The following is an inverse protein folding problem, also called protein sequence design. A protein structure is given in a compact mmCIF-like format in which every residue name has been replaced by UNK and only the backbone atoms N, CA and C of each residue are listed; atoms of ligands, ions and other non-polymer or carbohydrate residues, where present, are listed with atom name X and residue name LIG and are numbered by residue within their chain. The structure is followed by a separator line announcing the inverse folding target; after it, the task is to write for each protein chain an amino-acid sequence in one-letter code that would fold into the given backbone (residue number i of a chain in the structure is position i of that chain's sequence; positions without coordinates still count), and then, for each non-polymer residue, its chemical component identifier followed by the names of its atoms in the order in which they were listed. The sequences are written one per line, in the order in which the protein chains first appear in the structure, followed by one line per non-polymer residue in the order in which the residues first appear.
data_IF_918688960602
#
_entry.id   IF_918688960602
#
_cell.length_a   1.000
_cell.length_b   1.000
_cell.length_c   1.000
_cell.angle_alpha   90.00
_cell.angle_beta   90.00
_cell.angle_gamma   90.00
#
_symmetry.space_group_name_H-M   'P 1'
#
loop_
_entity.id
_entity.type
_entity.pdbx_description
1 polymer ?
#
# COMPACT_ATOMS: atom_id res chain seq x y z
N UNK A 1 -8.41 -8.05 -5.35
CA UNK A 1 -7.98 -8.43 -4.11
C UNK A 1 -8.47 -7.79 -3.24
N UNK A 2 -7.78 -8.84 -1.67
CA UNK A 2 -8.13 -7.60 -0.54
C UNK A 2 -7.70 -6.89 -0.33
N UNK A 3 -5.83 -6.49 -0.62
CA UNK A 3 -5.67 -5.36 -0.47
C UNK A 3 -6.19 -3.56 -1.22
N UNK A 4 -6.74 -4.01 -2.50
CA UNK A 4 -7.21 -3.55 -3.22
C UNK A 4 -8.94 -3.23 -2.89
N UNK A 5 -9.44 -3.82 -1.60
CA UNK A 5 -10.86 -3.37 -1.68
C UNK A 5 -10.72 -2.95 -0.51
N UNK A 6 -9.18 -2.90 0.34
CA UNK A 6 -8.97 -2.13 1.24
C UNK A 6 -9.48 -0.57 1.21
N UNK A 7 -8.07 -0.13 0.08
CA UNK A 7 -8.10 0.75 -0.43
C UNK A 7 -9.26 1.63 -0.75
N UNK A 8 -9.68 0.96 -2.03
CA UNK A 8 -11.30 1.31 -1.89
C UNK A 8 -12.02 1.74 -1.02
N UNK A 9 -11.84 0.64 0.64
CA UNK A 9 -12.87 1.55 1.36
C UNK A 9 -12.39 2.84 1.77
N UNK A 10 -11.37 3.01 1.92
CA UNK A 10 -10.53 4.18 2.85
C UNK A 10 -11.20 5.45 1.75
N UNK A 11 -10.96 5.13 0.25
CA UNK A 11 -11.39 6.42 -0.72
C UNK A 11 -13.05 6.58 -0.24
N UNK A 12 -13.80 5.43 -0.53
CA UNK A 12 -15.42 5.57 -0.76
C UNK A 12 -16.19 5.50 0.52
N UNK A 13 -15.55 4.66 1.39
CA UNK A 13 -16.41 4.22 2.58
C UNK A 13 -16.28 4.34 3.84
N UNK A 14 -16.42 4.60 4.54
CA UNK A 14 -15.66 4.91 5.95
C UNK A 14 -15.94 3.78 6.89
N UNK A 15 -14.64 3.44 6.21
CA UNK A 15 -14.20 2.79 8.04
C UNK A 15 -13.36 3.55 8.66
N UNK A 16 -14.08 3.73 9.40
CA UNK A 16 -13.76 4.64 10.44
C UNK A 16 -12.37 4.05 11.38
N UNK A 17 -11.75 5.36 10.90
CA UNK A 17 -10.22 5.19 11.97
C UNK A 17 -8.87 3.92 11.31
N UNK A 18 -9.14 4.31 10.13
CA UNK A 18 -8.56 3.63 9.39
C UNK A 18 -7.23 4.12 8.01
N UNK A 19 -6.12 4.19 8.59
CA UNK A 19 -5.33 5.00 7.35
C UNK A 19 -4.37 4.23 7.12
N UNK A 20 -4.12 3.93 5.43
CA UNK A 20 -3.15 3.18 5.16
C UNK A 20 -2.42 3.65 3.90
N UNK A 21 -0.64 4.11 4.52
CA UNK A 21 -0.25 5.01 3.37
C UNK A 21 0.86 4.28 2.63
N UNK A 22 1.34 4.23 1.62
CA UNK A 22 2.15 4.24 0.90
C UNK A 22 3.34 5.41 0.88
N UNK A 23 4.81 4.84 0.81
CA UNK A 23 6.00 6.17 0.51
C UNK A 23 6.96 5.39 0.00
N UNK A 24 7.80 6.35 -0.56
CA UNK A 24 8.62 5.75 -1.01
C UNK A 24 8.95 4.55 -2.34
N UNK A 25 8.31 4.60 -3.12
CA UNK A 25 7.82 3.56 -4.17
C UNK A 25 9.08 3.19 -5.22
N UNK A 26 9.21 2.16 -5.31
CA UNK A 26 10.56 1.67 -6.44
C UNK A 26 9.62 0.98 -7.20
N UNK A 27 10.11 0.90 -8.63
CA UNK A 27 9.36 0.63 -9.69
C UNK A 27 10.80 0.11 -10.43
N UNK A 28 10.47 -1.01 -11.06
CA UNK A 28 11.06 -1.42 -12.54
C UNK A 28 10.38 -2.20 -13.52
N UNK A 29 10.37 -1.47 -14.80
CA UNK A 29 9.77 -1.55 -16.07
C UNK A 29 10.70 -2.08 -16.80
N UNK A 30 10.11 -3.30 -17.85
CA UNK A 30 10.97 -3.61 -18.51
C UNK A 30 9.92 -3.78 -19.68
N UNK A 31 9.74 -3.26 -21.29
CA UNK A 31 8.62 -3.53 -22.05
C UNK A 31 7.32 -3.88 -21.35
N UNK A 32 6.45 -4.47 -21.30
CA UNK A 32 4.82 -4.26 -21.04
C UNK A 32 4.50 -5.04 -19.57
N UNK A 33 5.96 -5.19 -18.85
CA UNK A 33 5.71 -5.82 -17.60
C UNK A 33 6.47 -5.09 -16.69
N UNK A 34 6.09 -5.07 -15.26
CA UNK A 34 6.26 -3.79 -14.33
C UNK A 34 6.54 -4.64 -12.90
N UNK A 35 7.10 -4.34 -11.77
CA UNK A 35 6.69 -4.06 -10.71
C UNK A 35 7.13 -3.04 -9.79
N UNK A 36 6.38 -2.91 -8.97
CA UNK A 36 6.37 -1.67 -7.77
C UNK A 36 6.36 -1.99 -5.94
N UNK A 37 7.69 -2.11 -5.54
CA UNK A 37 8.15 -2.28 -4.80
C UNK A 37 7.42 -0.96 -3.73
N UNK A 38 6.21 -0.84 -2.47
CA UNK A 38 5.57 0.05 -2.14
C UNK A 38 5.63 -0.32 -0.53
N UNK A 39 6.14 0.29 0.18
CA UNK A 39 6.45 0.76 1.75
C UNK A 39 4.98 1.10 2.06
N UNK A 40 4.25 0.20 3.63
CA UNK A 40 3.50 1.11 3.74
C UNK A 40 2.71 0.92 5.09
N UNK A 41 2.25 1.73 5.67
CA UNK A 41 1.77 1.38 7.36
C UNK A 41 0.52 1.59 7.05
N UNK A 42 -0.19 0.81 8.34
CA UNK A 42 -1.77 1.17 9.00
C UNK A 42 -1.45 1.72 10.33
N UNK A 43 -2.74 2.47 10.30
CA UNK A 43 -3.05 2.96 11.54
C UNK A 43 -4.61 2.58 12.23
N UNK A 44 -4.90 2.84 12.79
CA UNK A 44 -6.45 2.35 13.36
C UNK A 44 -6.66 3.28 14.42
N UNK A 45 -7.54 3.93 14.40
CA UNK A 45 -7.61 4.96 15.73
C UNK A 45 -6.69 5.97 16.15
N UNK A 46 -5.89 5.89 15.05
CA UNK A 46 -4.94 6.93 15.78
C UNK A 46 -3.13 5.90 16.46
N UNK A 47 -3.53 4.80 16.25
CA UNK A 47 -2.61 3.39 16.60
C UNK A 47 -1.71 3.24 15.36
N UNK A 48 -0.72 3.04 15.57
CA UNK A 48 -0.20 2.28 14.16
C UNK A 48 -0.55 0.97 14.69
N UNK A 49 -1.24 0.44 13.72
CA UNK A 49 -1.29 -1.16 13.77
C UNK A 49 -0.37 -1.82 12.96
N UNK A 50 -0.03 -1.46 12.19
CA UNK A 50 1.11 -2.72 11.25
C UNK A 50 1.58 -2.18 9.88
N UNK A 51 2.84 -2.93 9.41
CA UNK A 51 3.11 -1.87 8.51
C UNK A 51 4.15 -3.12 7.71
N UNK A 52 4.58 -3.13 6.64
CA UNK A 52 4.86 -3.97 5.82
C UNK A 52 5.43 -3.03 4.46
N UNK A 53 5.51 -4.13 3.10
CA UNK A 53 5.29 -3.70 1.66
C UNK A 53 4.49 -4.31 1.11
N UNK A 54 4.13 -3.94 0.22
CA UNK A 54 2.91 -4.00 -0.96
C UNK A 54 3.96 -4.35 -2.02
N UNK A 55 3.99 -5.46 -2.89
CA UNK A 55 4.71 -5.70 -4.08
C UNK A 55 3.25 -5.80 -5.15
N UNK A 56 3.41 -5.22 -6.55
CA UNK A 56 2.61 -5.60 -7.24
C UNK A 56 3.27 -5.63 -8.87
N UNK A 57 2.71 -6.83 -9.55
CA UNK A 57 3.27 -6.80 -10.92
C UNK A 57 2.21 -6.45 -11.66
N UNK A 58 2.72 -5.55 -12.93
CA UNK A 58 1.75 -5.03 -13.78
C UNK A 58 2.05 -5.68 -15.38
N UNK A 59 0.90 -5.91 -15.71
CA UNK A 59 1.22 -6.26 -17.13
C UNK A 59 0.93 -5.18 -18.63
N UNK A 60 0.80 -4.83 -19.15
CA UNK A 60 -0.01 -4.16 -20.34
C UNK A 60 -0.06 -4.47 -21.24
N UNK A 61 -1.81 -4.41 -21.37
CA UNK A 61 -2.41 -4.90 -22.38
C UNK A 61 -3.63 -3.97 -22.76
N UNK A 62 -3.68 -4.33 -24.08
CA UNK A 62 -4.42 -2.97 -25.05
C UNK A 62 -3.81 -2.05 -24.35
N UNK A 63 -2.70 -1.47 -24.03
CA UNK A 63 -2.08 -0.37 -24.24
C UNK A 63 -2.42 0.20 -23.05
N UNK A 64 -2.92 -0.68 -21.96
CA UNK A 64 -2.78 -0.07 -20.50
C UNK A 64 -2.53 -1.08 -19.72
N UNK A 65 -1.53 -0.34 -18.73
CA UNK A 65 -1.14 -1.25 -17.41
C UNK A 65 -2.66 -1.68 -16.36
N UNK A 66 -2.36 -2.93 -16.00
CA UNK A 66 -3.39 -3.53 -15.32
C UNK A 66 -2.26 -4.42 -14.41
N UNK A 67 -2.98 -4.46 -13.21
CA UNK A 67 -2.62 -5.47 -12.13
C UNK A 67 -2.56 -6.66 -12.30
N UNK A 68 -1.77 -7.92 -12.12
CA UNK A 68 -1.56 -9.32 -12.70
C UNK A 68 -1.32 -10.07 -11.07
N UNK A 69 -0.67 -9.55 -10.41
CA UNK A 69 -0.62 -9.85 -8.81
C UNK A 69 0.01 -8.92 -8.24
N UNK A 70 -0.62 -9.36 -6.44
CA UNK A 70 -0.08 -8.33 -5.68
C UNK A 70 -0.21 -9.26 -4.53
N UNK A 71 1.12 -8.60 -3.59
CA UNK A 71 1.53 -9.36 -2.39
C UNK A 71 1.74 -8.65 -1.23
N UNK A 72 1.78 -8.78 0.19
CA UNK A 72 2.40 -7.79 0.92
C UNK A 72 2.50 -8.36 2.18
N UNK A 73 3.42 -8.04 2.78
CA UNK A 73 4.17 -8.58 4.35
C UNK A 73 3.28 -7.43 4.96
N UNK A 74 2.86 -8.28 6.28
CA UNK A 74 2.60 -7.07 7.39
C UNK A 74 3.28 -7.62 8.96
N UNK A 75 3.74 -6.57 9.29
CA UNK A 75 4.93 -6.71 10.12
C UNK A 75 4.22 -5.66 11.91
N UNK A 76 4.99 -5.75 12.81
CA UNK A 76 4.39 -5.64 14.03
C UNK A 76 5.26 -3.66 14.03
N UNK A 77 5.45 -2.79 14.70
CA UNK A 77 6.09 -1.95 14.99
C UNK A 77 6.75 -2.23 16.01
N UNK A 78 7.94 -1.87 16.53
CA UNK A 78 8.62 -1.02 15.79
C UNK A 78 9.16 -1.29 14.44
N UNK A 79 9.31 -2.80 14.11
CA UNK A 79 10.14 -3.65 13.05
C UNK A 79 10.66 -3.10 11.56
N UNK A 80 9.48 -2.45 11.33
CA UNK A 80 9.20 -1.63 10.23
C UNK A 80 9.65 -0.37 9.88
N UNK A 81 9.90 0.27 8.37
CA UNK A 81 10.34 1.25 8.22
C UNK A 81 8.83 2.49 8.72
N UNK A 82 9.75 3.44 9.00
CA UNK A 82 8.19 4.84 9.44
C UNK A 82 8.45 5.32 8.34
N UNK A 83 7.28 5.97 8.39
CA UNK A 83 6.52 7.07 7.08
C UNK A 83 7.56 8.28 7.36
N UNK A 84 8.07 8.82 6.46
CA UNK A 84 8.83 10.21 6.05
C UNK A 84 7.64 11.24 6.72
N UNK A 85 6.43 11.48 6.92
CA UNK A 85 5.55 11.85 7.27
C UNK A 85 5.16 11.93 8.51
N UNK A 86 6.35 11.20 8.97
CA UNK A 86 5.47 10.86 10.50
C UNK A 86 4.15 10.16 10.85
N UNK A 87 3.78 9.80 12.01
CA UNK A 87 1.94 9.50 11.93
C UNK A 87 1.19 10.38 11.42
N UNK A 88 -0.31 9.86 10.68
CA UNK A 88 -1.16 10.79 9.83
C UNK A 88 -1.74 11.67 11.13
N UNK A 89 -2.59 12.63 10.88
CA UNK A 89 -2.97 13.26 11.54
C UNK A 89 -3.92 12.61 11.86
N UNK A 90 -4.50 13.21 13.76
CA UNK A 90 -5.46 12.98 13.97
C UNK A 90 -6.59 13.75 14.29
N UNK A 91 -8.07 13.58 14.32
CA UNK A 91 -8.58 14.08 13.98
C UNK A 91 -9.85 14.43 15.62
#
# INVERSE_FOLDING_TARGET
TYRARSRESQRGSPIQGVVERGFRPEAMVNGGVAMVWLPYDLYRNGTWSHCGVDVFTFVKADGKWRIAAMAWSAEQPPVCEKHPAGPPPTR
#
